data_IF_670227390505
#
_entry.id   IF_670227390505
#
_cell.length_a   1.000
_cell.length_b   1.000
_cell.length_c   1.000
_cell.angle_alpha   90.00
_cell.angle_beta   90.00
_cell.angle_gamma   90.00
#
_symmetry.space_group_name_H-M   'P 1'
#
loop_
_entity.id
_entity.type
_entity.pdbx_description
1 polymer ?
#
# COMPACT_ATOMS: atom_id res chain seq x y z
N UNK A 1 10.19 -14.25 -17.53
CA UNK A 1 10.28 -12.78 -17.42
C UNK A 1 9.32 -11.75 -16.06
N UNK A 2 10.18 -11.33 -15.33
CA UNK A 2 9.22 -10.46 -14.00
C UNK A 2 8.28 -9.89 -15.08
N UNK A 3 6.81 -9.90 -14.10
CA UNK A 3 5.42 -9.58 -14.79
C UNK A 3 4.98 -8.23 -13.75
N UNK A 4 4.78 -7.38 -13.70
CA UNK A 4 4.27 -6.31 -13.11
C UNK A 4 2.74 -6.63 -12.80
N UNK A 5 2.07 -6.98 -12.18
CA UNK A 5 0.33 -7.32 -12.10
C UNK A 5 -0.14 -6.43 -11.12
N UNK A 6 -1.17 -5.37 -11.87
CA UNK A 6 -2.16 -5.20 -10.74
C UNK A 6 -2.91 -5.39 -9.69
N UNK A 7 -2.78 -5.12 -8.22
CA UNK A 7 -3.30 -6.05 -7.59
C UNK A 7 -4.47 -4.99 -6.87
N UNK A 8 -5.78 -5.27 -6.81
CA UNK A 8 -6.97 -5.08 -6.25
C UNK A 8 -7.29 -5.65 -5.14
N UNK A 9 -7.38 -5.13 -3.69
CA UNK A 9 -8.63 -6.05 -2.53
C UNK A 9 -9.50 -5.50 -2.41
N UNK A 10 -10.80 -5.70 -2.48
CA UNK A 10 -12.24 -5.15 -2.39
C UNK A 10 -12.85 -5.92 -0.62
N UNK A 11 -13.17 -4.65 -0.01
CA UNK A 11 -14.07 -5.10 0.86
C UNK A 11 -15.06 -5.91 0.93
N UNK A 12 -16.26 -6.53 1.32
CA UNK A 12 -17.72 -6.91 1.59
C UNK A 12 -18.18 -6.25 0.97
N UNK A 13 -18.05 -4.66 1.36
CA UNK A 13 -19.27 -3.87 0.69
C UNK A 13 -18.85 -2.96 -0.56
N UNK A 14 -17.72 -3.67 -1.39
CA UNK A 14 -17.49 -2.96 -2.73
C UNK A 14 -16.30 -2.11 -2.70
N UNK A 15 -16.05 -1.54 -1.52
CA UNK A 15 -15.31 -0.65 -1.41
C UNK A 15 -13.49 -1.12 -1.57
N UNK A 16 -12.53 -0.35 -1.87
CA UNK A 16 -11.43 -0.67 -1.79
C UNK A 16 -11.08 -0.50 -0.71
N UNK A 17 -10.20 -1.51 -0.35
CA UNK A 17 -9.28 -1.89 0.69
C UNK A 17 -7.77 -1.68 0.56
N UNK A 18 -6.74 -2.50 -0.57
CA UNK A 18 -5.77 -2.24 -1.32
C UNK A 18 -5.64 -2.37 -2.45
N UNK A 19 -4.74 -1.40 -3.03
CA UNK A 19 -4.24 -1.50 -4.50
C UNK A 19 -2.97 -1.50 -4.39
N UNK A 20 -2.31 -1.91 -5.32
CA UNK A 20 -0.98 -1.87 -5.65
C UNK A 20 -0.45 -2.67 -7.02
N UNK A 21 0.70 -3.49 -6.59
CA UNK A 21 1.41 -3.74 -8.03
C UNK A 21 2.07 -5.18 -7.00
N UNK A 22 2.23 -6.57 -7.51
CA UNK A 22 3.07 -7.82 -7.27
C UNK A 22 4.01 -8.08 -8.61
N UNK A 23 4.89 -8.69 -8.07
CA UNK A 23 5.90 -9.15 -9.20
C UNK A 23 6.44 -10.50 -8.49
N UNK A 24 5.43 -11.59 -9.33
CA UNK A 24 6.11 -12.82 -9.40
C UNK A 24 5.42 -13.26 -8.26
N UNK A 25 4.40 -12.74 -7.55
CA UNK A 25 3.02 -13.27 -6.77
C UNK A 25 3.72 -12.31 -5.62
N UNK A 26 5.03 -11.05 -5.41
CA UNK A 26 5.47 -10.48 -4.31
C UNK A 26 4.97 -9.12 -4.18
N UNK A 27 4.28 -8.41 -3.23
CA UNK A 27 3.93 -7.19 -3.78
C UNK A 27 5.42 -6.16 -3.60
N UNK A 28 5.02 -5.21 -5.08
CA UNK A 28 6.14 -4.48 -5.48
C UNK A 28 5.59 -3.13 -6.00
N UNK A 29 6.31 -2.09 -5.83
CA UNK A 29 6.20 -1.03 -5.98
C UNK A 29 5.15 -0.06 -5.19
N UNK A 30 4.25 1.03 -5.33
CA UNK A 30 3.38 1.78 -4.74
C UNK A 30 2.12 0.98 -3.78
N UNK A 31 1.87 0.84 -2.55
CA UNK A 31 0.37 0.27 -2.16
C UNK A 31 0.16 1.48 -1.31
N UNK A 32 -1.15 1.07 -1.74
CA UNK A 32 -2.37 2.10 -1.08
C UNK A 32 -2.87 1.42 -0.29
N UNK A 33 -3.61 1.54 0.72
CA UNK A 33 -4.57 1.04 2.06
C UNK A 33 -6.10 2.02 2.20
N UNK A 34 -7.08 1.85 1.80
CA UNK A 34 -8.21 2.56 2.09
C UNK A 34 -8.81 1.68 3.35
N UNK A 35 -9.86 2.68 3.88
CA UNK A 35 -10.92 2.46 5.00
C UNK A 35 -12.11 1.69 4.07
N UNK A 36 -12.95 1.38 4.61
CA UNK A 36 -14.90 1.15 4.29
C UNK A 36 -14.95 2.28 4.01
N UNK A 37 -14.70 3.84 4.51
CA UNK A 37 -15.67 4.71 3.98
C UNK A 37 -14.47 5.80 2.76
N UNK A 38 -13.62 4.99 2.36
CA UNK A 38 -12.78 5.55 0.73
C UNK A 38 -11.70 6.30 1.45
N UNK A 39 -12.08 6.87 2.72
CA UNK A 39 -10.50 7.82 3.32
C UNK A 39 -9.29 6.78 2.89
N UNK A 40 -7.87 7.45 2.66
CA UNK A 40 -6.71 6.75 2.37
C UNK A 40 -6.39 6.41 3.81
N UNK A 41 -6.08 5.24 4.15
CA UNK A 41 -5.82 4.91 5.50
C UNK A 41 -4.04 4.66 5.52
N UNK A 42 -3.32 4.35 4.60
CA UNK A 42 -1.89 3.81 4.53
C UNK A 42 -1.75 3.88 3.16
N UNK A 43 -0.33 4.82 2.99
CA UNK A 43 0.87 4.41 1.71
C UNK A 43 1.60 4.06 2.05
N UNK A 44 2.73 3.60 0.86
CA UNK A 44 4.18 3.42 0.60
C UNK A 44 4.49 2.46 -0.18
N UNK A 45 5.81 2.53 -0.03
CA UNK A 45 5.92 1.45 -1.55
C UNK A 45 6.66 -0.26 -0.67
N UNK A 46 6.66 -1.19 -1.34
CA UNK A 46 7.10 -2.44 -1.66
C UNK A 46 8.36 -2.61 -2.32
N UNK A 47 8.90 -3.82 -1.93
CA UNK A 47 10.30 -4.46 -3.31
C UNK A 47 10.36 -5.53 -2.79
N UNK A 48 10.26 -6.58 -3.48
CA UNK A 48 10.06 -7.63 -3.31
C UNK A 48 9.83 -8.81 -1.85
N UNK A 49 8.59 -8.00 -2.10
CA UNK A 49 7.79 -8.52 -0.56
C UNK A 49 8.04 -7.46 1.13
N UNK A 50 8.95 -7.01 0.97
CA UNK A 50 9.04 -5.91 1.62
C UNK A 50 9.03 -4.42 1.45
N UNK A 51 8.86 -3.91 2.74
CA UNK A 51 8.36 -2.48 3.13
C UNK A 51 9.54 -1.57 2.64
N UNK A 52 9.59 -0.90 1.97
CA UNK A 52 10.55 0.04 2.02
C UNK A 52 10.61 1.57 1.31
N UNK A 53 10.57 2.71 1.68
CA UNK A 53 11.33 3.76 1.43
C UNK A 53 9.99 4.74 2.46
N UNK A 54 9.30 5.46 2.24
CA UNK A 54 8.37 6.11 3.20
C UNK A 54 6.76 5.55 3.23
N UNK A 55 6.58 5.71 4.71
CA UNK A 55 5.00 5.11 4.70
C UNK A 55 4.51 6.00 5.03
N UNK A 56 3.35 6.31 4.96
CA UNK A 56 2.74 7.87 5.42
C UNK A 56 1.05 6.96 5.88
N UNK A 57 0.80 7.05 7.03
CA UNK A 57 -0.27 6.79 7.58
C UNK A 57 -0.82 8.30 7.62
N UNK A 58 -2.81 7.70 7.41
CA UNK A 58 -3.91 8.76 7.12
C UNK A 58 -4.20 8.74 8.33
N UNK A 59 -4.99 10.06 9.08
CA UNK A 59 -6.05 9.80 9.73
C UNK A 59 -7.09 9.42 9.49
N UNK A 60 -8.38 9.53 9.81
CA UNK A 60 -9.87 9.24 9.73
C UNK A 60 -10.30 10.82 8.63
N UNK A 61 -9.63 11.86 8.97
CA UNK A 61 -10.18 13.16 7.95
C UNK A 61 -9.40 13.06 6.58
N UNK A 62 -8.37 12.20 6.38
CA UNK A 62 -7.47 11.99 5.20
C UNK A 62 -6.52 12.70 5.40
N UNK A 63 -6.01 13.86 6.10
CA UNK A 63 -4.80 14.11 6.83
C UNK A 63 -3.08 13.23 6.77
N UNK A 64 -2.54 13.55 6.48
CA UNK A 64 -1.11 13.07 7.16
C UNK A 64 -1.11 12.82 8.78
N UNK A 65 -0.85 11.36 9.22
CA UNK A 65 -1.15 11.36 10.63
C UNK A 65 0.51 11.10 10.70
N UNK A 66 1.07 10.47 10.40
CA UNK A 66 2.77 9.84 10.67
C UNK A 66 3.29 9.46 9.28
N UNK A 67 4.48 9.49 9.15
CA UNK A 67 5.32 9.26 7.86
C UNK A 67 6.18 8.35 9.14
N UNK A 68 6.64 7.32 8.55
CA UNK A 68 7.87 6.16 8.41
C UNK A 68 8.39 5.55 7.81
N UNK A 69 10.01 6.20 7.97
CA UNK A 69 11.00 6.35 7.02
C UNK A 69 11.37 4.07 7.37
N UNK A 70 10.77 3.25 6.58
CA UNK A 70 11.58 2.40 6.64
C UNK A 70 12.79 2.28 5.03
N UNK A 71 13.44 2.13 6.53
CA UNK A 71 15.64 1.55 5.30
C UNK A 71 14.98 0.13 5.38
N UNK A 72 15.53 -0.40 4.12
CA UNK A 72 16.26 -2.20 4.17
C UNK A 72 17.17 -1.70 5.11
N UNK A 73 17.17 -2.75 6.00
CA UNK A 73 18.70 -3.04 6.89
C UNK A 73 19.20 -4.01 5.74
N UNK A 74 20.60 -3.38 4.84
CA UNK A 74 21.38 -4.07 4.25
C UNK A 74 21.78 -5.30 4.57
#
# INVERSE_FOLDING_TARGET
MAEIEPFEKRHRNGSIWAVGQTLDGQPTGYWEWFRKDGSKLRSGHFRDGEQVGEWTTYDSAGRVYKVTTIKRAE
#
